data_IF_059593864957
#
_entry.id   IF_059593864957
#
_cell.length_a   1.000
_cell.length_b   1.000
_cell.length_c   1.000
_cell.angle_alpha   90.00
_cell.angle_beta   90.00
_cell.angle_gamma   90.00
#
_symmetry.space_group_name_H-M   'P 1'
#
loop_
_entity.id
_entity.type
_entity.pdbx_description
1 polymer ?
#
# COMPACT_ATOMS: atom_id res chain seq x y z
N UNK A 1 8.50 -26.06 0.68
CA UNK A 1 6.77 -25.70 1.02
C UNK A 1 6.27 -25.94 -0.56
N UNK A 2 5.06 -27.11 -0.91
CA UNK A 2 4.63 -27.05 -2.34
C UNK A 2 3.04 -26.23 -2.34
N UNK A 3 2.64 -25.11 -2.74
CA UNK A 3 1.50 -24.29 -2.34
C UNK A 3 1.75 -23.30 -3.90
N UNK A 4 0.47 -23.39 -4.49
CA UNK A 4 0.07 -22.42 -5.92
C UNK A 4 -0.26 -21.30 -5.72
N UNK A 5 0.69 -20.47 -4.20
CA UNK A 5 0.62 -19.67 -3.74
C UNK A 5 1.78 -19.18 -3.64
N UNK A 6 2.15 -17.59 -3.77
CA UNK A 6 3.32 -16.74 -3.36
C UNK A 6 2.68 -15.56 -3.07
N UNK A 7 3.58 -15.22 -1.77
CA UNK A 7 3.94 -13.73 -1.03
C UNK A 7 5.05 -13.16 -1.44
N UNK A 8 4.99 -11.78 -1.88
CA UNK A 8 6.04 -10.63 -1.75
C UNK A 8 5.32 -9.79 -1.03
N UNK A 9 6.23 -9.72 0.30
CA UNK A 9 6.49 -8.53 1.19
C UNK A 9 7.43 -8.01 1.80
N UNK A 10 6.91 -6.67 2.21
CA UNK A 10 8.22 -5.91 2.94
C UNK A 10 8.42 -6.63 4.30
N UNK A 11 9.67 -6.29 4.82
CA UNK A 11 9.89 -7.06 6.22
C UNK A 11 9.26 -6.34 7.18
N UNK A 12 8.86 -5.00 6.76
CA UNK A 12 8.49 -3.82 7.72
C UNK A 12 7.31 -3.86 7.88
N UNK A 13 6.33 -4.89 7.97
CA UNK A 13 4.78 -5.08 7.75
C UNK A 13 4.22 -5.81 9.36
N UNK A 14 3.23 -5.59 9.79
CA UNK A 14 2.63 -6.29 10.89
C UNK A 14 1.37 -6.66 9.96
N UNK A 15 0.41 -7.90 10.33
CA UNK A 15 -0.54 -8.36 9.92
C UNK A 15 -1.15 -8.69 11.09
N UNK A 16 -2.03 -8.02 11.31
CA UNK A 16 -3.24 -8.41 12.56
C UNK A 16 -3.99 -9.33 12.10
N UNK A 17 -4.65 -9.53 11.09
CA UNK A 17 -5.38 -10.94 10.63
C UNK A 17 -4.75 -11.92 11.00
N UNK A 18 -5.53 -12.91 12.37
CA UNK A 18 -5.24 -14.06 11.98
C UNK A 18 -5.95 -15.10 11.21
N UNK A 19 -4.40 -15.98 10.89
CA UNK A 19 -4.69 -16.86 9.69
C UNK A 19 -4.73 -16.00 8.34
N UNK A 20 -4.36 -15.05 8.51
CA UNK A 20 -4.07 -14.49 7.00
C UNK A 20 -4.17 -14.85 5.69
N UNK A 21 -3.46 -15.91 6.12
CA UNK A 21 -2.82 -17.20 4.87
C UNK A 21 -4.41 -17.65 4.50
N UNK A 22 -4.60 -18.03 4.83
CA UNK A 22 -6.04 -19.21 4.58
C UNK A 22 -7.04 -18.39 3.89
N UNK A 23 -6.95 -17.12 4.89
CA UNK A 23 -8.11 -15.92 4.49
C UNK A 23 -7.76 -15.77 2.61
N UNK A 24 -6.67 -15.25 2.50
CA UNK A 24 -6.08 -14.66 0.90
C UNK A 24 -6.07 -15.88 0.12
N UNK A 25 -5.59 -17.48 0.40
CA UNK A 25 -6.19 -18.25 -0.48
C UNK A 25 -7.81 -18.05 -0.75
N UNK A 26 -8.43 -18.35 0.59
CA UNK A 26 -10.30 -18.42 0.39
C UNK A 26 -10.81 -17.01 -1.16
N UNK A 27 -10.10 -16.04 -0.18
CA UNK A 27 -10.50 -14.85 -0.85
C UNK A 27 -10.09 -14.78 -2.80
N UNK A 28 -9.11 -15.64 -3.05
CA UNK A 28 -8.62 -15.23 -4.42
C UNK A 28 -9.65 -16.56 -5.37
N UNK A 29 -9.61 -17.64 -4.36
CA UNK A 29 -11.02 -18.58 -4.76
C UNK A 29 -11.96 -18.51 -5.13
N UNK A 30 -12.73 -17.76 -4.61
CA UNK A 30 -14.08 -17.36 -4.15
C UNK A 30 -14.32 -16.18 -5.74
N UNK A 31 -12.86 -15.41 -5.78
CA UNK A 31 -13.57 -13.91 -6.84
C UNK A 31 -13.12 -14.06 -8.11
N UNK A 32 -11.97 -15.49 -7.86
CA UNK A 32 -11.16 -15.96 -9.18
C UNK A 32 -10.13 -14.79 -9.47
N UNK A 33 -9.83 -14.36 -8.72
CA UNK A 33 -8.47 -13.30 -8.50
C UNK A 33 -7.38 -13.86 -8.78
N UNK A 34 -6.64 -13.46 -9.49
CA UNK A 34 -5.02 -13.38 -9.45
C UNK A 34 -4.22 -13.37 -8.43
N UNK A 35 -4.54 -12.12 -7.87
CA UNK A 35 -3.52 -11.62 -6.51
C UNK A 35 -4.51 -10.83 -6.04
N UNK A 36 -4.19 -10.55 -4.79
CA UNK A 36 -4.35 -9.28 -3.52
C UNK A 36 -3.55 -8.90 -2.68
N UNK A 37 -3.76 -7.87 -2.22
CA UNK A 37 -2.54 -6.97 -1.53
C UNK A 37 -2.82 -5.76 -1.34
N UNK A 38 -1.97 -4.35 -0.92
CA UNK A 38 -1.80 -3.73 -0.28
C UNK A 38 -0.98 -2.72 -1.88
N UNK A 39 -2.00 -1.46 -2.08
CA UNK A 39 -1.63 -0.89 -3.16
C UNK A 39 -0.80 -0.04 -2.51
N UNK A 40 -0.25 0.70 -3.68
CA UNK A 40 0.89 2.10 -2.99
C UNK A 40 -0.67 2.92 -2.67
N UNK A 41 -0.52 3.76 -0.96
CA UNK A 41 -1.12 4.52 -1.05
C UNK A 41 -1.17 5.80 -1.82
N UNK A 42 -2.84 6.15 -1.88
CA UNK A 42 -3.17 7.40 -3.07
C UNK A 42 -2.29 8.33 -2.18
N UNK A 43 -1.52 9.36 -1.37
CA UNK A 43 -0.98 10.08 -0.89
C UNK A 43 0.51 9.97 -1.98
N UNK A 44 1.04 8.78 -2.28
CA UNK A 44 1.78 8.28 -2.86
C UNK A 44 2.18 8.64 -4.75
N UNK A 45 1.93 9.92 -4.76
CA UNK A 45 1.24 10.35 -6.15
C UNK A 45 2.00 10.05 -7.48
N UNK A 46 1.44 9.58 -8.60
CA UNK A 46 2.03 8.91 -9.38
C UNK A 46 3.05 7.45 -9.52
N UNK A 47 2.40 6.59 -8.33
CA UNK A 47 2.56 4.91 -8.35
C UNK A 47 1.45 4.78 -8.76
N UNK A 48 1.37 3.21 -8.85
CA UNK A 48 0.37 2.65 -9.45
C UNK A 48 -0.46 2.17 -8.04
N UNK A 49 -1.95 2.35 -8.32
CA UNK A 49 -2.71 2.21 -7.00
C UNK A 49 -3.96 1.19 -7.28
N UNK A 50 -3.89 0.84 -8.43
CA UNK A 50 -4.69 -0.17 -8.88
C UNK A 50 -4.35 -1.66 -8.66
N UNK A 51 -3.19 -1.68 -8.66
CA UNK A 51 -2.68 -2.78 -8.22
C UNK A 51 -1.71 -3.37 -6.85
N UNK A 52 -1.65 -4.79 -6.76
CA UNK A 52 -0.90 -4.95 -5.26
C UNK A 52 0.50 -4.51 -5.00
N UNK A 53 1.20 -3.73 -4.16
CA UNK A 53 2.54 -3.14 -3.99
C UNK A 53 3.62 -4.42 -3.41
N UNK A 54 4.69 -4.20 -3.99
CA UNK A 54 5.76 -5.23 -2.56
C UNK A 54 5.72 -5.33 -1.20
N UNK A 55 4.51 -4.10 -0.88
CA UNK A 55 4.56 -4.37 0.62
C UNK A 55 3.51 -5.29 1.14
N UNK A 56 2.64 -5.68 0.06
CA UNK A 56 1.86 -7.51 0.54
C UNK A 56 1.51 -7.67 -0.51
N UNK A 57 1.86 -8.36 -1.42
CA UNK A 57 1.10 -9.18 -2.21
C UNK A 57 0.93 -10.52 -2.67
N UNK A 58 0.48 -10.83 -2.55
CA UNK A 58 -0.17 -12.22 -2.33
C UNK A 58 -0.89 -12.61 -3.72
N UNK A 59 -0.34 -13.51 -4.50
CA UNK A 59 -0.95 -14.37 -5.96
C UNK A 59 -0.84 -15.60 -6.37
N UNK A 60 -1.59 -16.12 -7.10
CA UNK A 60 -1.38 -17.27 -7.70
C UNK A 60 -0.23 -17.29 -8.78
N UNK A 61 0.67 -18.56 -8.46
CA UNK A 61 1.90 -18.92 -9.29
C UNK A 61 1.33 -19.52 -10.93
N UNK A 62 0.33 -19.93 -10.88
CA UNK A 62 -0.17 -20.51 -11.90
C UNK A 62 0.01 -19.61 -13.43
N UNK A 63 -0.44 -18.47 -12.60
CA UNK A 63 -1.04 -17.31 -13.40
C UNK A 63 0.41 -15.87 -13.92
N UNK A 64 1.97 -16.38 -13.36
CA UNK A 64 3.14 -15.99 -13.54
C UNK A 64 3.42 -16.78 -14.98
N UNK A 65 3.31 -17.87 -15.10
CA UNK A 65 3.37 -18.24 -16.19
C UNK A 65 2.78 -17.48 -17.86
N UNK A 66 1.94 -16.62 -17.55
CA UNK A 66 1.32 -15.88 -18.90
C UNK A 66 1.72 -14.26 -18.50
N UNK A 67 2.11 -14.19 -17.69
CA UNK A 67 2.71 -12.37 -17.79
C UNK A 67 4.10 -12.87 -17.33
N UNK A 68 5.14 -11.68 -18.12
CA UNK A 68 6.48 -11.64 -18.43
C UNK A 68 6.72 -10.81 -16.96
N UNK A 69 7.26 -11.68 -16.40
CA UNK A 69 7.68 -10.81 -14.84
C UNK A 69 8.61 -10.06 -15.07
N UNK A 70 8.29 -8.78 -15.05
CA UNK A 70 9.91 -7.86 -15.11
C UNK A 70 10.14 -7.01 -13.83
N UNK A 71 10.53 -7.20 -12.77
CA UNK A 71 10.89 -6.71 -11.82
C UNK A 71 11.64 -5.04 -11.56
N UNK A 72 12.20 -4.78 -12.86
CA UNK A 72 12.95 -3.97 -12.97
C UNK A 72 11.90 -2.27 -13.01
N UNK A 73 12.64 -1.49 -12.08
CA UNK A 73 11.95 0.11 -11.86
C UNK A 73 12.13 0.77 -12.99
N UNK A 74 13.36 0.83 -13.83
CA UNK A 74 13.40 1.51 -15.58
C UNK A 74 13.17 0.43 -16.85
N UNK A 75 13.33 1.57 -17.53
CA UNK A 75 13.29 0.61 -18.98
C UNK A 75 14.45 0.43 -19.71
N UNK A 76 15.41 -0.06 -20.57
CA UNK A 76 16.61 -0.32 -21.00
C UNK A 76 17.04 0.93 -22.02
N UNK A 77 15.88 1.78 -21.76
CA UNK A 77 15.90 3.11 -22.63
C UNK A 77 16.04 4.33 -21.85
N UNK A 78 17.50 4.85 -22.03
CA UNK A 78 17.62 6.28 -20.87
C UNK A 78 17.16 7.60 -21.18
N UNK A 79 16.57 7.69 -22.76
CA UNK A 79 15.84 9.05 -23.03
C UNK A 79 14.12 8.93 -21.81
N UNK A 80 13.57 8.00 -22.09
CA UNK A 80 12.61 7.40 -21.34
C UNK A 80 12.72 7.53 -20.17
N UNK A 81 13.66 6.87 -19.27
CA UNK A 81 14.26 7.43 -17.80
C UNK A 81 14.18 8.47 -17.87
N UNK A 82 15.04 9.27 -18.67
CA UNK A 82 15.22 11.06 -18.33
C UNK A 82 14.22 11.66 -18.08
N UNK A 83 12.72 11.40 -19.40
CA UNK A 83 11.60 11.90 -19.47
C UNK A 83 11.02 11.22 -18.18
N UNK A 84 10.72 10.04 -17.54
CA UNK A 84 10.06 9.92 -16.48
C UNK A 84 10.78 10.62 -15.09
N UNK A 85 12.16 10.69 -15.13
CA UNK A 85 12.83 11.12 -14.15
C UNK A 85 12.52 13.01 -13.95
N UNK A 86 12.56 13.30 -14.81
CA UNK A 86 11.93 14.90 -15.25
C UNK A 86 10.31 15.12 -14.77
N UNK A 87 9.60 14.43 -15.31
CA UNK A 87 7.88 14.00 -14.74
C UNK A 87 7.77 14.02 -12.94
N UNK A 88 8.94 12.77 -12.40
CA UNK A 88 8.66 12.82 -11.35
C UNK A 88 9.36 13.80 -10.31
N UNK A 89 10.17 14.71 -11.08
CA UNK A 89 10.81 15.49 -10.69
C UNK A 89 9.59 17.12 -10.92
N UNK A 90 9.29 17.10 -12.04
CA UNK A 90 7.86 18.03 -11.40
C UNK A 90 6.66 17.55 -10.18
N UNK A 91 6.22 16.32 -10.81
CA UNK A 91 5.04 15.78 -9.95
C UNK A 91 6.16 15.83 -8.10
N UNK A 92 7.29 15.73 -7.57
CA UNK A 92 7.55 16.00 -6.67
C UNK A 92 8.34 17.29 -6.38
N UNK A 93 8.40 18.19 -7.40
CA UNK A 93 9.61 19.72 -7.28
C UNK A 93 8.75 20.90 -6.67
N UNK A 94 7.46 20.37 -5.91
CA UNK A 94 6.99 21.53 -5.27
C UNK A 94 7.18 21.16 -3.47
N UNK A 95 7.11 19.78 -2.98
CA UNK A 95 6.93 19.20 -1.96
C UNK A 95 5.28 19.93 -1.52
N UNK A 96 4.49 20.16 -2.32
CA UNK A 96 3.27 20.88 -2.94
C UNK A 96 2.15 20.26 -2.69
N UNK A 97 2.56 18.37 -2.84
CA UNK A 97 2.05 17.51 -2.43
C UNK A 97 2.81 16.24 -1.04
N UNK A 98 2.77 16.52 -0.04
CA UNK A 98 3.10 15.67 0.35
C UNK A 98 2.28 15.14 1.59
N UNK A 99 2.09 13.71 2.08
CA UNK A 99 1.36 12.75 2.79
C UNK A 99 0.14 14.02 3.73
N UNK A 100 0.98 15.16 4.31
CA UNK A 100 0.33 15.72 5.29
C UNK A 100 -1.06 16.56 4.52
N UNK A 101 -0.56 17.10 3.57
CA UNK A 101 -1.31 18.22 2.93
C UNK A 101 -2.44 17.22 2.55
N UNK A 102 -2.14 16.19 1.50
CA UNK A 102 -3.04 15.44 0.78
C UNK A 102 -3.52 14.65 2.33
N UNK A 103 -3.27 14.24 3.31
CA UNK A 103 -4.21 14.11 4.07
C UNK A 103 -5.67 15.31 4.43
N UNK A 104 -4.97 16.40 4.79
CA UNK A 104 -5.74 17.46 5.30
C UNK A 104 -6.92 18.27 4.60
N UNK A 105 -6.13 18.14 2.82
CA UNK A 105 -6.98 18.90 1.94
C UNK A 105 -7.71 17.98 0.72
N UNK A 106 -8.85 18.91 0.84
CA UNK A 106 -9.63 17.72 -0.50
C UNK A 106 -9.47 18.40 -1.40
N UNK A 107 -8.75 19.68 -1.79
CA UNK A 107 -8.42 19.77 -2.92
C UNK A 107 -6.93 19.75 -3.57
N UNK A 108 -5.94 19.30 -2.29
CA UNK A 108 -4.86 18.59 -2.98
C UNK A 108 -4.86 16.85 -3.39
N UNK A 109 -5.92 16.02 -2.65
CA UNK A 109 -7.15 14.69 -3.33
C UNK A 109 -6.72 15.18 -5.07
N UNK A 110 -7.82 16.37 -4.99
CA UNK A 110 -8.43 16.16 -6.63
C UNK A 110 -7.30 16.47 -7.39
N UNK A 111 -6.65 17.56 -7.04
CA UNK A 111 -5.03 17.89 -7.92
C UNK A 111 -4.61 16.38 -8.22
N UNK A 112 -4.29 15.69 -6.97
CA UNK A 112 -3.53 14.73 -6.92
C UNK A 112 -4.01 13.52 -8.02
N UNK A 113 -5.48 13.55 -8.09
CA UNK A 113 -5.83 12.67 -8.96
C UNK A 113 -6.62 12.97 -10.65
N UNK A 114 -6.31 14.45 -10.53
CA UNK A 114 -6.20 14.77 -12.02
C UNK A 114 -4.82 14.75 -12.62
N UNK A 115 -3.69 14.58 -12.18
CA UNK A 115 -2.38 14.89 -12.11
C UNK A 115 -2.09 13.19 -12.83
N UNK A 116 -2.79 12.48 -11.72
CA UNK A 116 -2.82 10.77 -12.27
C UNK A 116 -3.50 11.04 -13.46
N UNK A 117 -4.50 11.15 -14.14
CA UNK A 117 -5.85 10.88 -15.14
C UNK A 117 -4.76 11.61 -16.30
N UNK A 118 -3.88 12.30 -15.65
CA UNK A 118 -3.26 13.44 -17.64
C UNK A 118 -1.85 12.40 -17.66
N UNK A 119 -1.10 12.41 -16.56
CA UNK A 119 0.24 11.80 -16.73
C UNK A 119 0.24 10.50 -16.86
N UNK A 120 -0.56 9.58 -15.94
CA UNK A 120 -0.35 8.37 -15.54
C UNK A 120 0.45 8.00 -13.84
N UNK A 121 1.26 6.80 -14.64
CA UNK A 121 2.53 6.30 -13.58
C UNK A 121 4.07 7.00 -13.78
N UNK A 122 3.90 8.13 -13.32
CA UNK A 122 5.30 8.71 -13.54
C UNK A 122 6.21 8.56 -12.35
N UNK A 123 6.02 7.55 -11.16
CA UNK A 123 7.31 7.35 -10.03
C UNK A 123 7.23 5.95 -10.03
N UNK A 124 7.77 5.38 -11.05
CA UNK A 124 8.06 3.68 -11.80
C UNK A 124 8.47 2.87 -10.41
N UNK A 125 8.21 2.24 -9.92
CA UNK A 125 9.03 1.39 -9.29
C UNK A 125 8.99 -0.06 -9.01
N UNK A 126 9.63 -1.05 -8.58
CA UNK A 126 9.43 -2.20 -8.20
C UNK A 126 8.48 -3.02 -8.62
N UNK A 127 8.00 -4.11 -9.37
CA UNK A 127 6.78 -4.37 -9.81
C UNK A 127 5.62 -3.65 -10.60
N UNK A 128 6.18 -2.56 -10.90
CA UNK A 128 5.71 -1.53 -12.11
C UNK A 128 4.86 -2.03 -13.06
N UNK A 129 5.89 -3.02 -13.64
CA UNK A 129 5.28 -3.74 -15.42
C UNK A 129 4.77 -4.70 -14.94
N UNK A 130 4.62 -5.69 -13.66
CA UNK A 130 3.54 -6.39 -13.55
C UNK A 130 2.18 -5.94 -13.46
N UNK A 131 1.76 -4.79 -12.43
CA UNK A 131 0.61 -4.09 -12.86
C UNK A 131 0.23 -3.59 -14.22
N UNK A 132 1.09 -3.27 -14.87
CA UNK A 132 1.14 -2.96 -16.10
C UNK A 132 0.54 -3.97 -17.26
N UNK A 133 1.35 -5.35 -16.72
CA UNK A 133 0.78 -6.26 -17.83
C UNK A 133 -0.26 -7.06 -17.40
N UNK A 134 -0.58 -7.28 -15.78
CA UNK A 134 -1.90 -7.49 -15.04
C UNK A 134 -2.66 -6.62 -16.08
N UNK A 135 -3.21 -5.36 -15.71
CA UNK A 135 -4.26 -4.71 -16.53
C UNK A 135 -4.75 -4.91 -17.92
N UNK A 136 -3.27 -5.06 -18.34
CA UNK A 136 -3.55 -5.21 -20.24
C UNK A 136 -4.13 -6.39 -20.24
N UNK A 137 -4.17 -7.62 -19.68
CA UNK A 137 -4.63 -9.13 -19.85
C UNK A 137 -6.26 -8.84 -18.77
N UNK A 138 -6.18 -7.78 -18.07
CA UNK A 138 -7.70 -7.97 -17.22
C UNK A 138 -7.68 -8.81 -16.40
N UNK A 139 -6.52 -8.61 -15.55
CA UNK A 139 -6.82 -9.69 -14.77
C UNK A 139 -7.35 -9.18 -13.32
N UNK A 140 -7.88 -10.18 -12.55
CA UNK A 140 -8.90 -9.62 -11.17
C UNK A 140 -7.64 -9.18 -10.04
N UNK A 141 -8.06 -8.64 -9.32
CA UNK A 141 -7.38 -8.38 -8.28
C UNK A 141 -8.28 -7.59 -7.13
N UNK A 142 -7.55 -7.80 -5.72
CA UNK A 142 -8.88 -7.67 -4.57
C UNK A 142 -7.61 -6.64 -3.76
N UNK A 143 -7.74 -5.52 -3.81
CA UNK A 143 -7.25 -4.86 -3.26
C UNK A 143 -7.38 -3.79 -1.90
N UNK A 144 -6.45 -4.39 -1.02
CA UNK A 144 -6.84 -3.48 0.38
C UNK A 144 -6.85 -1.75 0.36
N UNK A 145 -7.75 -1.35 0.72
CA UNK A 145 -7.73 -0.02 1.52
C UNK A 145 -7.28 0.39 2.03
N UNK A 146 -6.22 1.44 1.70
CA UNK A 146 -5.47 2.65 2.48
C UNK A 146 -6.14 3.40 3.21
N UNK A 147 -5.84 3.27 4.87
CA UNK A 147 -6.66 3.87 5.51
C UNK A 147 -5.99 5.46 5.97
N UNK A 148 -6.58 6.29 5.65
CA UNK A 148 -6.44 7.37 6.35
C UNK A 148 -6.71 8.14 7.57
N UNK A 149 -6.10 9.17 8.18
CA UNK A 149 -6.66 9.28 9.91
C UNK A 149 -8.02 9.46 10.45
N UNK A 150 -8.62 10.32 9.70
CA UNK A 150 -10.02 10.88 9.40
C UNK A 150 -10.75 9.74 8.70
N UNK A 151 -10.31 8.48 8.55
CA UNK A 151 -11.53 7.63 7.99
C UNK A 151 -11.43 6.41 8.95
N UNK A 152 -10.38 6.63 10.06
CA UNK A 152 -10.91 5.18 10.91
C UNK A 152 -11.53 4.94 11.47
N UNK A 153 -12.52 6.13 11.71
CA UNK A 153 -13.99 5.64 12.41
C UNK A 153 -14.80 5.14 11.61
N UNK A 154 -14.53 4.62 10.04
CA UNK A 154 -15.13 3.49 9.71
C UNK A 154 -14.99 2.12 10.00
N UNK A 155 -14.11 2.00 10.42
CA UNK A 155 -13.45 0.83 10.67
C UNK A 155 -14.11 -0.08 11.86
N UNK A 156 -14.36 -1.33 11.12
CA UNK A 156 -15.24 -2.36 11.91
C UNK A 156 -14.23 -3.14 12.98
N UNK A 157 -14.10 -1.93 14.05
CA UNK A 157 -13.13 -2.72 15.19
C UNK A 157 -13.53 -1.89 16.28
N UNK A 158 -13.24 -2.18 17.75
CA UNK A 158 -13.21 -1.24 18.98
C UNK A 158 -12.65 0.11 18.48
N UNK A 159 -13.39 0.98 19.32
CA UNK A 159 -12.86 2.30 19.13
C UNK A 159 -11.79 2.59 20.04
N UNK A 160 -9.99 3.07 19.21
CA UNK A 160 -9.02 2.96 19.83
C UNK A 160 -8.50 4.24 19.54
N UNK A 161 -7.55 5.38 19.98
CA UNK A 161 -6.82 6.18 19.29
C UNK A 161 -5.39 5.60 18.22
N UNK A 162 -5.39 4.27 18.94
CA UNK A 162 -4.23 3.56 18.01
C UNK A 162 -4.62 3.54 16.66
N UNK A 163 -5.64 3.03 16.07
CA UNK A 163 -5.57 3.34 14.96
C UNK A 163 -5.62 4.62 13.63
N UNK A 164 -6.24 5.49 14.70
CA UNK A 164 -5.78 6.87 13.94
C UNK A 164 -3.85 7.44 14.59
N UNK A 165 -3.38 6.85 15.02
CA UNK A 165 -1.76 6.92 15.33
C UNK A 165 -1.58 5.95 14.29
N UNK A 166 -1.51 4.48 14.12
CA UNK A 166 -0.71 4.16 13.04
C UNK A 166 -1.08 4.31 11.37
N UNK A 167 -2.73 4.99 11.22
CA UNK A 167 -3.32 5.61 10.18
C UNK A 167 -2.09 6.81 9.90
N UNK A 168 -2.10 7.45 11.18
CA UNK A 168 -1.11 8.77 10.38
C UNK A 168 -0.08 8.95 10.64
N UNK A 169 0.70 8.39 11.38
CA UNK A 169 2.22 7.30 11.17
C UNK A 169 2.25 6.71 10.09
N UNK A 170 1.71 5.49 10.08
CA UNK A 170 2.40 4.38 9.01
C UNK A 170 1.77 4.14 8.22
N UNK A 171 1.66 3.21 7.38
CA UNK A 171 0.39 2.90 6.12
C UNK A 171 -0.37 1.72 6.73
N UNK A 172 -1.35 2.45 7.32
CA UNK A 172 -2.76 1.48 7.82
C UNK A 172 -3.40 0.77 6.45
N UNK A 173 -3.93 -0.30 6.24
CA UNK A 173 -4.30 -1.20 5.48
C UNK A 173 -5.95 -1.69 5.72
N UNK A 174 -6.61 -2.19 4.93
CA UNK A 174 -8.20 -2.61 5.63
C UNK A 174 -8.57 -3.36 4.33
N UNK A 175 -9.73 -4.14 4.73
CA UNK A 175 -10.17 -5.15 3.76
C UNK A 175 -11.49 -5.14 4.76
N UNK A 176 -12.94 -5.05 3.80
CA UNK A 176 -14.39 -5.09 4.46
C UNK A 176 -14.10 -4.14 5.63
N UNK A 177 -13.65 -3.13 5.87
CA UNK A 177 -13.73 -1.94 7.02
C UNK A 177 -12.48 -2.74 8.06
N UNK A 178 -11.99 -3.90 8.18
CA UNK A 178 -10.84 -4.31 9.47
C UNK A 178 -10.01 -4.29 9.05
N UNK A 179 -9.32 -3.46 9.66
CA UNK A 179 -7.65 -3.49 9.51
C UNK A 179 -6.90 -4.96 9.41
N UNK A 180 -6.08 -4.80 8.14
CA UNK A 180 -5.38 -5.93 7.77
C UNK A 180 -4.15 -6.34 8.54
N UNK A 181 -3.45 -5.31 7.80
CA UNK A 181 -1.88 -5.18 8.07
C UNK A 181 -1.80 -3.55 8.07
N UNK A 182 -0.62 -3.08 8.44
CA UNK A 182 0.13 -2.19 8.94
C UNK A 182 1.29 -2.34 8.15
N UNK A 183 2.00 -1.42 7.40
CA UNK A 183 3.70 -1.13 6.90
C UNK A 183 4.01 0.34 7.85
N UNK A 184 5.08 -0.17 8.12
CA UNK A 184 5.88 0.92 9.08
C UNK A 184 6.39 1.89 8.23
N UNK A 185 6.67 1.95 7.15
CA UNK A 185 7.09 2.90 5.90
C UNK A 185 8.91 3.32 5.87
N UNK A 186 9.40 2.51 5.26
CA UNK A 186 10.94 1.79 5.13
C UNK A 186 11.34 3.67 3.97
N UNK A 187 10.50 4.01 3.43
CA UNK A 187 11.15 5.33 2.14
C UNK A 187 11.38 6.52 3.24
N UNK A 188 12.41 6.98 3.95
CA UNK A 188 12.76 8.35 4.31
C UNK A 188 12.55 9.54 3.46
N UNK A 189 12.01 9.47 2.66
CA UNK A 189 12.05 10.27 1.50
C UNK A 189 11.23 11.52 2.31
N UNK A 190 11.51 12.69 2.20
CA UNK A 190 10.76 13.61 2.40
C UNK A 190 9.39 14.39 2.39
N UNK A 191 8.86 14.24 1.28
CA UNK A 191 7.39 14.23 0.60
C UNK A 191 6.73 13.63 1.66
N UNK A 192 7.18 12.27 2.24
CA UNK A 192 6.16 11.14 3.04
C UNK A 192 6.31 11.02 4.44
N UNK A 193 7.51 11.73 4.57
CA UNK A 193 7.97 11.31 6.29
C UNK A 193 7.00 11.91 6.99
N UNK A 194 6.42 11.26 8.06
CA UNK A 194 5.57 11.58 9.13
C UNK A 194 6.68 11.80 10.51
N UNK A 195 6.02 12.64 11.16
CA UNK A 195 6.65 12.73 13.00
C UNK A 195 8.00 11.38 13.09
N UNK A 196 7.14 10.25 13.30
CA UNK A 196 7.24 8.93 14.35
C UNK A 196 7.33 7.53 13.13
N UNK A 197 7.05 7.97 11.58
CA UNK A 197 7.39 7.10 10.98
C UNK A 197 8.72 6.31 11.23
N UNK A 198 9.65 6.93 11.54
CA UNK A 198 10.93 6.22 11.89
C UNK A 198 11.51 5.57 13.59
N UNK A 199 10.41 6.14 14.09
CA UNK A 199 10.10 5.45 15.62
C UNK A 199 9.91 4.29 15.67
N UNK A 200 11.26 3.69 15.75
CA UNK A 200 11.02 1.83 16.26
C UNK A 200 9.94 1.53 17.75
N UNK A 201 10.37 2.28 18.87
CA UNK A 201 10.07 2.20 19.78
C UNK A 201 8.12 2.57 20.12
N UNK A 202 7.94 3.58 19.09
CA UNK A 202 6.45 3.51 18.71
C UNK A 202 5.53 2.56 17.95
N UNK A 203 6.29 2.38 17.18
CA UNK A 203 5.88 1.49 16.12
C UNK A 203 5.33 0.59 17.08
N UNK A 204 6.39 -0.64 17.84
CA UNK A 204 6.24 -1.25 18.59
C UNK A 204 4.88 -1.54 19.38
N UNK A 205 4.94 -0.20 20.33
CA UNK A 205 4.08 0.00 20.86
C UNK A 205 2.78 0.35 20.51
N UNK A 206 2.18 1.06 19.08
CA UNK A 206 1.47 0.66 18.53
C UNK A 206 0.67 -0.28 18.00
N UNK A 207 1.74 -1.70 17.78
CA UNK A 207 1.81 -2.72 17.03
C UNK A 207 0.58 -3.41 18.75
N UNK A 208 1.78 -3.21 19.77
CA UNK A 208 0.96 -4.27 20.84
C UNK A 208 -0.45 -3.54 21.09
N UNK A 209 -0.63 -2.60 21.35
CA UNK A 209 -1.87 -1.97 21.59
C UNK A 209 -3.00 -2.34 20.67
N UNK A 210 -2.74 -1.99 19.08
CA UNK A 210 -3.59 -2.33 18.40
C UNK A 210 -3.92 -4.15 18.47
N UNK A 211 -3.64 -5.25 18.92
CA UNK A 211 -3.41 -6.50 19.25
C UNK A 211 -4.08 -6.70 20.15
N UNK A 212 -4.10 -5.84 21.68
CA UNK A 212 -4.78 -5.95 22.60
C UNK A 212 -5.76 -5.10 22.22
N UNK A 213 -6.30 -4.53 21.81
CA UNK A 213 -7.73 -3.93 20.93
C UNK A 213 -8.67 -5.20 20.51
N UNK A 214 -8.05 -5.83 19.60
CA UNK A 214 -8.54 -6.62 18.73
C UNK A 214 -8.71 -7.85 19.68
N UNK A 215 -7.91 -8.16 20.41
CA UNK A 215 -7.94 -9.05 21.37
C UNK A 215 -8.76 -8.98 22.57
N UNK A 216 -9.53 -7.88 22.75
CA UNK A 216 -10.29 -7.52 23.98
C UNK A 216 -9.69 -7.19 25.31
N UNK A 217 -8.20 -7.53 25.35
CA UNK A 217 -7.41 -7.29 26.56
C UNK A 217 -6.99 -5.51 26.43
N UNK A 218 -6.84 -5.21 28.13
CA UNK A 218 -6.76 -4.15 27.83
C UNK A 218 -5.16 -3.59 28.15
N UNK A 219 -4.96 -2.87 27.17
CA UNK A 219 -3.44 -2.55 27.21
C UNK A 219 -2.68 -1.94 28.37
N UNK A 220 -1.43 -2.81 28.99
CA UNK A 220 -0.73 -2.53 30.38
C UNK A 220 -0.67 -1.05 30.32
N UNK A 221 -1.30 0.09 31.35
CA UNK A 221 -1.15 1.57 31.78
C UNK A 221 0.30 1.77 32.02
#
# INVERSE_FOLDING_TARGET
IQTDFALIVDPDVHIFAPRWDSFCIESLKKWNAWAMGAPYPRWKVGKYHDFPSPVFFFFRRELVNHIPIDWRPYNDCPWCNGGVFVLRQFGRLGGLLNRRMFERSSVARCYAKLAESLIGTFSRDTGWRIAHAARKQKLPVILFEDILPQAVASLDTPADPVWTDLAGEFELFAIDNRPILVHRYGTGGRPWRTPKGNDESFWFACIDKAEAVIQGIKPPT
#
